data_IF_408393572520
#
_entry.id   IF_408393572520
#
_cell.length_a   1.000
_cell.length_b   1.000
_cell.length_c   1.000
_cell.angle_alpha   90.00
_cell.angle_beta   90.00
_cell.angle_gamma   90.00
#
_symmetry.space_group_name_H-M   'P 1'
#
loop_
_entity.id
_entity.type
_entity.pdbx_description
1 polymer ?
#
# COMPACT_ATOMS: atom_id res chain seq x y z
N UNK A 1 -7.20 -15.86 21.79
CA UNK A 1 -5.89 -14.86 21.63
C UNK A 1 -4.73 -15.69 22.30
N UNK A 2 -3.94 -15.40 21.35
CA UNK A 2 -2.58 -16.37 20.97
C UNK A 2 -1.30 -15.47 22.11
N UNK A 3 -0.82 -16.27 23.12
CA UNK A 3 -0.08 -15.47 23.99
C UNK A 3 1.30 -14.41 22.86
N UNK A 4 1.33 -13.48 23.03
CA UNK A 4 2.65 -12.63 22.45
C UNK A 4 3.70 -13.11 23.48
N UNK A 5 4.00 -14.70 23.62
CA UNK A 5 5.48 -14.97 24.34
C UNK A 5 6.17 -13.98 22.98
N UNK A 6 7.80 -13.32 23.57
CA UNK A 6 8.76 -13.22 23.33
C UNK A 6 9.39 -14.05 21.66
N UNK A 7 8.20 -13.94 20.63
CA UNK A 7 9.22 -15.10 19.37
C UNK A 7 10.50 -14.12 19.48
N UNK A 8 11.79 -15.22 19.85
CA UNK A 8 12.70 -14.64 19.56
C UNK A 8 12.85 -14.89 17.76
N UNK A 9 12.97 -13.70 16.91
CA UNK A 9 13.20 -13.45 15.79
C UNK A 9 13.80 -14.02 15.16
N UNK A 10 14.35 -15.11 14.02
CA UNK A 10 15.62 -15.77 13.70
C UNK A 10 16.33 -14.12 12.48
N UNK A 11 17.65 -14.66 12.46
CA UNK A 11 18.05 -13.83 11.01
C UNK A 11 17.43 -13.71 9.91
N UNK A 12 16.32 -14.37 9.20
CA UNK A 12 15.92 -14.59 8.45
C UNK A 12 14.66 -13.71 8.91
N UNK A 13 14.06 -14.02 9.71
CA UNK A 13 12.90 -12.98 9.85
C UNK A 13 13.10 -11.04 10.23
N UNK A 14 13.99 -11.24 10.20
CA UNK A 14 14.44 -10.00 10.17
C UNK A 14 14.79 -9.26 8.90
N UNK A 15 15.16 -10.36 8.21
CA UNK A 15 15.46 -9.87 6.83
C UNK A 15 14.05 -9.65 6.09
N UNK A 16 13.26 -10.41 5.95
CA UNK A 16 11.86 -10.66 5.77
C UNK A 16 10.98 -9.03 6.26
N UNK A 17 11.35 -9.01 7.40
CA UNK A 17 10.33 -7.62 7.64
C UNK A 17 11.16 -6.45 7.81
N UNK A 18 13.01 -6.42 7.29
CA UNK A 18 13.65 -5.63 6.44
C UNK A 18 13.02 -5.27 5.06
N UNK A 19 12.33 -5.88 4.34
CA UNK A 19 12.08 -5.96 2.61
C UNK A 19 10.92 -5.49 3.03
N UNK A 20 9.99 -6.30 3.83
CA UNK A 20 7.91 -5.29 3.77
C UNK A 20 8.21 -4.13 4.28
N UNK A 21 9.40 -3.71 5.45
CA UNK A 21 9.49 -2.12 5.45
C UNK A 21 10.19 -1.38 4.31
N UNK A 22 10.90 -2.21 3.19
CA UNK A 22 11.48 -0.88 2.47
C UNK A 22 10.70 -1.13 1.43
N UNK A 23 9.74 -2.02 1.09
CA UNK A 23 8.70 -2.19 0.33
C UNK A 23 7.41 -0.43 -0.06
N UNK A 24 7.17 -0.06 1.08
CA UNK A 24 6.23 1.03 0.68
C UNK A 24 7.30 2.26 0.49
N UNK A 25 8.57 2.33 1.10
CA UNK A 25 9.85 3.23 0.98
C UNK A 25 10.57 3.76 -0.27
N UNK A 26 10.19 2.22 -0.33
CA UNK A 26 11.06 2.59 -1.81
C UNK A 26 10.26 2.51 -3.26
N UNK A 27 8.95 2.21 -3.32
CA UNK A 27 7.75 2.08 -3.81
C UNK A 27 7.99 3.13 -4.85
N UNK A 28 8.13 4.40 -4.31
CA UNK A 28 7.62 5.65 -5.33
C UNK A 28 9.16 6.34 -5.11
N UNK A 29 10.14 6.01 -4.43
CA UNK A 29 11.28 6.84 -4.73
C UNK A 29 12.65 6.88 -5.12
N UNK A 30 12.55 5.20 -5.47
CA UNK A 30 13.56 4.70 -6.43
C UNK A 30 12.85 4.15 -7.44
N UNK A 31 13.54 4.24 -8.46
CA UNK A 31 13.04 3.52 -10.01
C UNK A 31 13.38 1.92 -9.62
N UNK A 32 12.53 0.91 -10.15
CA UNK A 32 12.08 0.16 -9.56
C UNK A 32 12.41 -0.65 -8.43
N UNK A 33 11.88 0.36 -7.46
CA UNK A 33 12.37 -0.19 -5.50
C UNK A 33 11.41 -0.97 -5.96
N UNK A 34 9.77 -0.77 -6.12
CA UNK A 34 8.56 -1.98 -6.08
C UNK A 34 9.49 -3.62 -6.46
N UNK A 35 10.14 -3.78 -7.19
CA UNK A 35 10.67 -4.74 -7.64
C UNK A 35 12.01 -5.10 -7.05
N UNK A 36 12.49 -4.69 -6.91
CA UNK A 36 13.21 -5.17 -5.49
C UNK A 36 12.91 -5.58 -4.44
N UNK A 37 12.18 -4.92 -3.80
CA UNK A 37 11.72 -5.70 -2.68
C UNK A 37 10.61 -7.30 -3.08
N UNK A 38 9.84 -7.13 -3.83
CA UNK A 38 9.19 -8.34 -4.37
C UNK A 38 10.32 -9.43 -4.37
N UNK A 39 11.45 -8.97 -5.58
CA UNK A 39 11.78 -10.44 -5.42
C UNK A 39 13.25 -10.76 -4.76
N UNK A 40 13.47 -9.82 -3.76
CA UNK A 40 14.33 -10.12 -2.32
C UNK A 40 13.56 -11.42 -1.49
N UNK A 41 11.89 -10.54 -1.53
CA UNK A 41 11.11 -11.83 -0.74
C UNK A 41 11.03 -13.05 -1.28
N UNK A 42 10.43 -12.81 -2.94
CA UNK A 42 10.83 -14.72 -3.83
C UNK A 42 12.20 -15.16 -3.27
N UNK A 43 12.93 -14.61 -3.38
CA UNK A 43 14.03 -15.42 -3.05
C UNK A 43 13.98 -15.55 -1.81
N UNK A 44 13.66 -15.08 -0.98
CA UNK A 44 13.71 -15.36 0.75
C UNK A 44 13.15 -16.98 0.96
N UNK A 45 11.68 -16.32 -0.10
CA UNK A 45 10.82 -17.59 -0.52
C UNK A 45 11.08 -18.97 -0.74
N UNK A 46 11.86 -19.18 -1.90
CA UNK A 46 12.35 -20.34 -2.59
C UNK A 46 14.20 -20.81 -1.80
N UNK A 47 14.62 -19.71 -0.93
CA UNK A 47 15.31 -20.37 0.22
C UNK A 47 14.98 -20.89 0.96
N UNK A 48 13.87 -20.65 1.24
CA UNK A 48 13.24 -20.86 2.38
C UNK A 48 12.27 -22.89 2.14
N UNK A 49 11.85 -22.52 0.91
CA UNK A 49 11.41 -23.83 0.40
C UNK A 49 12.46 -24.52 0.05
N UNK A 50 13.43 -24.31 0.06
CA UNK A 50 14.38 -25.52 -0.69
C UNK A 50 15.22 -25.80 0.47
N UNK A 51 15.40 -25.07 2.06
CA UNK A 51 15.93 -25.76 2.63
C UNK A 51 15.05 -26.80 4.19
N UNK A 52 13.78 -26.15 3.87
CA UNK A 52 12.95 -27.08 4.68
C UNK A 52 11.75 -27.96 3.92
N UNK A 53 11.76 -28.01 2.77
CA UNK A 53 11.60 -28.83 2.00
C UNK A 53 9.81 -28.75 1.93
N UNK A 54 9.03 -28.96 0.58
CA UNK A 54 7.44 -28.67 0.47
C UNK A 54 6.81 -28.96 1.49
N UNK A 55 7.27 -30.31 2.08
CA UNK A 55 6.14 -30.73 3.03
C UNK A 55 5.68 -29.80 4.49
N UNK A 56 6.29 -28.69 4.77
CA UNK A 56 5.82 -27.90 5.89
C UNK A 56 4.82 -26.94 5.38
N UNK A 57 4.96 -26.86 4.50
CA UNK A 57 3.76 -25.22 3.45
C UNK A 57 2.96 -26.52 3.25
N UNK A 58 1.79 -26.72 4.59
CA UNK A 58 0.57 -27.05 4.08
C UNK A 58 -0.15 -26.53 3.82
N UNK A 59 -0.77 -26.36 2.22
CA UNK A 59 -2.28 -25.76 1.55
C UNK A 59 -3.48 -26.10 3.09
N UNK A 60 -3.58 -25.61 4.13
CA UNK A 60 -4.28 -26.29 4.97
C UNK A 60 -5.50 -25.99 4.71
N UNK A 61 -5.93 -24.70 4.07
CA UNK A 61 -6.82 -24.25 3.73
C UNK A 61 -7.44 -24.10 2.25
N UNK A 62 -8.67 -24.28 1.84
CA UNK A 62 -9.01 -24.28 0.60
C UNK A 62 -8.54 -22.59 0.01
N UNK A 63 -8.84 -21.86 0.70
CA UNK A 63 -8.64 -20.16 1.08
C UNK A 63 -7.45 -19.68 0.39
N UNK A 64 -6.71 -20.72 0.53
CA UNK A 64 -5.12 -20.73 0.12
C UNK A 64 -4.59 -21.25 -1.17
N UNK A 65 -5.32 -21.98 -1.69
CA UNK A 65 -5.69 -22.35 -3.23
C UNK A 65 -6.45 -21.19 -3.58
N UNK A 66 -7.61 -20.90 -3.70
CA UNK A 66 -8.25 -19.64 -4.17
C UNK A 66 -7.51 -18.36 -4.50
N UNK A 67 -6.42 -18.30 -3.37
CA UNK A 67 -6.01 -16.97 -3.03
C UNK A 67 -5.03 -17.09 -4.46
N UNK A 68 -4.51 -18.01 -4.87
CA UNK A 68 -3.31 -18.40 -5.46
C UNK A 68 -3.69 -18.78 -7.24
N UNK A 69 -4.91 -18.72 -6.80
CA UNK A 69 -5.96 -18.82 -8.38
C UNK A 69 -5.89 -17.43 -8.69
N UNK A 70 -6.78 -16.63 -7.76
CA UNK A 70 -6.86 -15.06 -7.80
C UNK A 70 -5.81 -14.56 -8.30
N UNK A 71 -4.57 -14.77 -7.59
CA UNK A 71 -3.21 -14.01 -7.71
C UNK A 71 -2.51 -14.65 -9.24
N UNK A 72 -3.19 -16.08 -9.99
CA UNK A 72 -2.86 -16.13 -11.08
C UNK A 72 -3.54 -16.18 -12.40
N UNK A 73 -4.45 -15.36 -12.21
CA UNK A 73 -5.68 -15.16 -13.01
C UNK A 73 -5.21 -14.16 -14.11
N UNK A 74 -4.41 -13.35 -13.65
CA UNK A 74 -4.06 -12.05 -15.02
C UNK A 74 -2.76 -13.00 -15.65
N UNK A 75 -1.78 -13.66 -15.19
CA UNK A 75 -1.08 -14.45 -15.90
C UNK A 75 -1.49 -15.61 -16.46
N UNK A 76 -2.32 -16.44 -16.19
CA UNK A 76 -3.33 -17.70 -17.27
C UNK A 76 -4.42 -16.88 -17.89
N UNK A 77 -4.56 -15.59 -18.14
CA UNK A 77 -5.26 -14.46 -18.64
C UNK A 77 -4.61 -14.14 -20.20
N UNK A 78 -3.82 -13.76 -19.90
CA UNK A 78 -2.57 -13.39 -20.78
C UNK A 78 -1.87 -14.45 -21.17
N UNK A 79 -1.55 -15.66 -20.66
CA UNK A 79 -1.16 -16.95 -21.78
C UNK A 79 -2.11 -17.13 -22.50
N UNK A 80 -3.38 -17.60 -21.99
CA UNK A 80 -4.33 -17.80 -23.52
C UNK A 80 -4.64 -16.88 -24.40
N UNK A 81 -4.69 -15.74 -23.91
CA UNK A 81 -4.86 -14.73 -24.96
C UNK A 81 -3.65 -14.32 -25.46
N UNK A 82 -2.41 -14.70 -25.30
CA UNK A 82 -1.68 -15.26 -26.60
C UNK A 82 -1.36 -16.50 -27.29
N UNK A 83 -1.82 -17.33 -26.76
CA UNK A 83 -1.39 -18.89 -27.23
C UNK A 83 -2.82 -18.64 -28.53
N UNK A 84 -3.95 -18.07 -28.09
CA UNK A 84 -4.95 -17.83 -28.99
C UNK A 84 -4.84 -16.83 -30.17
N UNK A 85 -3.40 -15.87 -30.10
CA UNK A 85 -2.67 -15.22 -30.97
C UNK A 85 -1.97 -15.48 -31.68
N UNK A 86 -1.05 -17.05 -31.56
CA UNK A 86 0.14 -18.02 -32.33
C UNK A 86 1.32 -16.89 -32.13
N UNK A 87 1.44 -15.91 -31.00
CA UNK A 87 2.67 -15.37 -30.68
C UNK A 87 2.97 -14.98 -29.26
N UNK A 88 3.66 -15.80 -28.90
CA UNK A 88 4.34 -15.77 -27.51
C UNK A 88 5.30 -14.70 -27.19
N UNK A 89 4.60 -13.12 -26.86
CA UNK A 89 5.56 -12.47 -26.14
C UNK A 89 5.92 -12.38 -25.05
N UNK A 90 7.40 -12.86 -24.38
CA UNK A 90 7.96 -13.38 -23.34
C UNK A 90 7.88 -11.92 -22.07
N UNK A 91 7.93 -10.64 -23.08
CA UNK A 91 7.92 -9.37 -22.07
C UNK A 91 6.25 -8.63 -21.80
N UNK A 92 5.29 -9.60 -22.26
CA UNK A 92 3.87 -9.00 -21.62
C UNK A 92 3.62 -10.16 -20.92
N UNK A 93 4.14 -10.91 -20.26
CA UNK A 93 4.21 -11.73 -19.05
C UNK A 93 5.27 -11.41 -18.09
N UNK A 94 5.56 -10.64 -18.08
CA UNK A 94 6.50 -9.54 -17.13
C UNK A 94 5.59 -9.01 -16.15
N UNK A 95 4.86 -7.90 -16.02
CA UNK A 95 3.78 -7.47 -15.51
C UNK A 95 3.17 -8.26 -14.68
N UNK A 96 2.48 -9.57 -15.40
CA UNK A 96 1.65 -10.60 -14.60
C UNK A 96 1.92 -11.43 -13.72
N UNK A 97 3.61 -11.81 -14.24
CA UNK A 97 4.22 -12.68 -13.06
C UNK A 97 4.71 -12.32 -12.27
N UNK A 98 4.75 -11.09 -11.81
CA UNK A 98 5.41 -10.42 -10.73
C UNK A 98 3.92 -10.66 -9.89
N UNK A 99 2.55 -10.26 -10.19
CA UNK A 99 1.38 -10.49 -9.76
C UNK A 99 1.26 -11.62 -8.98
N UNK A 100 1.53 -13.08 -10.14
CA UNK A 100 1.56 -14.24 -9.60
C UNK A 100 2.35 -14.21 -8.44
N UNK A 101 3.69 -14.04 -8.46
CA UNK A 101 4.93 -14.02 -7.53
C UNK A 101 4.44 -13.48 -6.05
N UNK A 102 3.74 -12.61 -6.11
CA UNK A 102 2.97 -11.66 -5.14
C UNK A 102 1.73 -12.74 -4.02
N UNK A 103 1.33 -13.77 -5.02
CA UNK A 103 0.40 -14.81 -4.21
C UNK A 103 1.19 -15.78 -3.76
N UNK A 104 2.24 -16.00 -4.22
CA UNK A 104 3.14 -17.22 -3.46
C UNK A 104 3.86 -16.71 -2.41
N UNK A 105 4.01 -15.15 -2.36
CA UNK A 105 4.99 -15.04 -1.03
C UNK A 105 3.74 -14.22 -0.13
N UNK A 106 2.71 -13.96 -0.25
CA UNK A 106 1.27 -13.88 0.51
C UNK A 106 1.15 -15.28 1.41
N UNK A 107 1.53 -15.75 0.36
CA UNK A 107 1.35 -17.44 1.59
C UNK A 107 2.41 -17.56 2.48
N UNK A 108 3.40 -17.57 1.98
CA UNK A 108 4.79 -17.35 3.02
C UNK A 108 4.46 -16.48 3.71
N UNK A 109 4.05 -15.25 3.82
CA UNK A 109 3.85 -14.50 4.78
C UNK A 109 2.78 -14.55 5.71
N UNK A 110 1.76 -15.40 4.98
CA UNK A 110 0.87 -15.91 6.13
C UNK A 110 1.30 -16.82 7.31
N UNK A 111 2.20 -18.04 6.98
CA UNK A 111 3.29 -18.76 7.27
C UNK A 111 4.01 -18.28 8.84
N UNK A 112 4.98 -17.18 8.35
CA UNK A 112 5.74 -16.83 9.62
C UNK A 112 4.99 -15.97 10.28
N UNK A 113 3.67 -15.59 10.33
CA UNK A 113 2.52 -14.89 11.53
C UNK A 113 3.46 -13.70 12.05
N UNK A 114 4.27 -13.14 11.02
CA UNK A 114 4.54 -11.58 11.25
C UNK A 114 3.69 -10.60 11.70
N UNK A 115 4.22 -9.25 12.25
CA UNK A 115 3.16 -8.55 12.85
C UNK A 115 3.25 -7.79 11.45
N UNK A 116 3.12 -7.88 10.48
CA UNK A 116 3.07 -6.71 9.30
C UNK A 116 1.98 -5.78 9.16
N UNK A 117 0.97 -5.62 9.69
CA UNK A 117 0.19 -4.22 9.85
C UNK A 117 1.52 -3.48 11.27
N UNK A 118 2.10 -3.65 11.90
CA UNK A 118 2.95 -2.75 12.80
C UNK A 118 4.46 -2.23 11.73
N UNK A 119 4.61 -3.31 11.18
CA UNK A 119 5.71 -2.83 10.27
C UNK A 119 4.98 -1.46 8.97
N UNK A 120 3.74 -1.84 8.32
CA UNK A 120 3.62 -0.83 7.46
C UNK A 120 2.97 0.37 8.13
N UNK A 121 2.38 0.40 9.47
CA UNK A 121 2.03 1.63 9.86
C UNK A 121 3.31 2.67 10.10
N UNK A 122 4.33 1.96 9.90
CA UNK A 122 5.26 3.28 10.22
C UNK A 122 6.21 2.98 8.71
N UNK A 123 6.18 2.17 8.45
CA UNK A 123 6.93 1.97 6.94
C UNK A 123 5.83 3.32 5.66
N UNK A 124 4.72 3.12 5.31
CA UNK A 124 4.00 3.72 4.89
C UNK A 124 4.44 5.77 4.76
N UNK A 125 4.15 5.99 6.43
CA UNK A 125 4.46 7.13 6.52
C UNK A 125 5.63 7.72 6.50
N UNK A 126 6.61 7.37 6.53
CA UNK A 126 8.99 7.27 6.12
C UNK A 126 8.29 7.59 4.53
N UNK A 127 7.30 6.17 4.11
CA UNK A 127 7.69 6.45 2.72
C UNK A 127 7.07 7.89 2.30
N UNK A 128 6.28 8.14 2.73
CA UNK A 128 5.77 9.51 2.13
C UNK A 128 6.29 10.49 2.53
N UNK A 129 6.85 11.07 3.72
CA UNK A 129 7.55 11.88 3.75
C UNK A 129 8.86 12.12 3.30
N UNK A 130 9.51 10.77 2.98
CA UNK A 130 10.55 10.99 2.05
C UNK A 130 10.27 10.93 0.19
N UNK A 131 9.36 10.49 0.04
CA UNK A 131 8.79 11.49 -1.19
C UNK A 131 8.44 12.89 -1.15
N UNK A 132 8.17 13.40 -0.08
CA UNK A 132 7.66 14.35 -0.10
C UNK A 132 9.42 15.55 -0.31
N UNK A 133 9.71 15.07 0.68
CA UNK A 133 11.21 15.64 0.77
C UNK A 133 11.90 15.31 -0.01
N UNK A 134 11.73 14.52 -1.23
CA UNK A 134 12.15 14.95 -2.56
C UNK A 134 11.81 15.44 -3.34
N UNK A 135 10.38 15.62 -3.68
CA UNK A 135 9.83 16.26 -4.37
C UNK A 135 9.84 17.99 -3.95
N UNK A 136 10.46 18.16 -3.04
CA UNK A 136 10.48 19.85 -2.22
C UNK A 136 12.23 20.24 -3.10
N UNK A 137 12.75 19.49 -2.55
CA UNK A 137 14.54 19.73 -3.39
C UNK A 137 14.47 19.34 -4.20
N UNK A 138 13.98 18.58 -5.28
CA UNK A 138 14.00 18.94 -7.00
C UNK A 138 13.05 19.93 -7.45
N UNK A 139 13.41 20.69 -8.04
CA UNK A 139 13.27 21.37 -9.23
C UNK A 139 12.07 20.74 -9.99
N UNK A 140 10.77 21.24 -9.90
CA UNK A 140 10.06 20.70 -10.77
C UNK A 140 10.13 20.18 -12.11
N UNK A 141 10.32 19.50 -12.53
CA UNK A 141 9.60 19.21 -14.64
C UNK A 141 9.44 20.41 -15.50
N UNK A 142 9.70 20.74 -16.03
CA UNK A 142 9.29 21.85 -16.85
C UNK A 142 8.75 21.07 -18.28
N UNK A 143 8.45 19.58 -17.99
CA UNK A 143 7.45 18.70 -19.04
C UNK A 143 6.48 18.80 -18.32
N UNK A 144 6.04 18.72 -17.52
CA UNK A 144 5.04 18.18 -16.80
C UNK A 144 3.79 19.83 -16.32
N UNK A 145 4.11 21.21 -16.99
CA UNK A 145 3.95 21.92 -16.61
C UNK A 145 3.67 22.39 -15.49
N UNK A 146 4.33 22.31 -14.39
CA UNK A 146 4.60 22.41 -13.15
C UNK A 146 4.05 21.72 -12.04
N UNK A 147 3.41 20.38 -12.28
CA UNK A 147 3.10 19.43 -11.67
C UNK A 147 4.32 18.62 -11.34
N UNK A 148 3.74 17.82 -9.90
CA UNK A 148 4.36 16.94 -9.06
C UNK A 148 4.47 16.07 -10.19
N UNK A 149 6.23 15.55 -10.28
CA UNK A 149 6.32 14.26 -11.13
C UNK A 149 7.60 13.89 -10.70
N UNK A 150 8.14 12.59 -10.64
CA UNK A 150 9.43 11.89 -10.54
C UNK A 150 9.87 11.95 -11.78
N UNK A 151 11.23 11.36 -12.08
CA UNK A 151 11.98 11.34 -13.27
C UNK A 151 11.59 10.16 -13.96
N UNK A 152 10.88 9.26 -13.13
CA UNK A 152 10.67 7.55 -13.65
C UNK A 152 9.39 7.34 -13.95
N UNK A 153 8.17 8.29 -12.69
CA UNK A 153 6.54 8.39 -12.72
C UNK A 153 5.88 9.39 -13.38
N UNK A 154 4.99 9.42 -13.47
CA UNK A 154 4.34 10.16 -14.17
C UNK A 154 3.16 10.97 -13.30
N UNK A 155 2.82 12.32 -13.44
CA UNK A 155 2.14 12.60 -12.14
C UNK A 155 0.72 12.13 -11.84
N UNK A 156 0.31 11.28 -13.05
CA UNK A 156 -0.85 10.97 -12.90
C UNK A 156 -0.85 9.53 -11.78
N UNK A 157 0.71 8.94 -12.26
CA UNK A 157 0.76 7.42 -11.31
C UNK A 157 1.43 7.70 -10.15
N UNK A 158 1.75 8.81 -10.26
CA UNK A 158 2.66 9.39 -8.61
C UNK A 158 1.40 9.79 -7.86
N UNK A 159 0.24 10.56 -8.39
CA UNK A 159 -0.28 11.03 -7.56
C UNK A 159 -1.41 9.90 -6.82
N UNK A 160 -1.76 8.84 -7.67
CA UNK A 160 -2.99 7.54 -7.42
C UNK A 160 -1.84 6.61 -6.70
N UNK A 161 -0.80 6.63 -6.58
CA UNK A 161 -0.23 5.53 -5.67
C UNK A 161 0.32 6.64 -4.27
N UNK A 162 0.91 7.58 -4.31
CA UNK A 162 0.77 8.45 -3.30
C UNK A 162 -0.45 8.66 -2.00
N UNK A 163 -2.05 9.12 -3.04
CA UNK A 163 -2.98 9.23 -2.43
C UNK A 163 -3.29 7.95 -1.70
N UNK A 164 -3.12 6.36 -2.37
CA UNK A 164 -3.76 5.56 -1.84
C UNK A 164 -2.82 4.82 -0.46
N UNK A 165 -1.21 5.50 -0.69
CA UNK A 165 -0.25 5.36 0.16
C UNK A 165 -0.94 6.16 1.75
N UNK A 166 -1.62 7.30 1.40
CA UNK A 166 -2.20 8.24 2.05
C UNK A 166 -3.16 7.72 3.08
N UNK A 167 -4.25 7.64 2.32
CA UNK A 167 -5.61 6.99 2.77
C UNK A 167 -5.12 5.65 3.53
N UNK A 168 -4.25 4.34 3.53
CA UNK A 168 -4.13 3.45 4.12
C UNK A 168 -3.22 3.80 5.38
N UNK A 169 -2.24 5.22 5.13
CA UNK A 169 -1.85 5.52 6.65
C UNK A 169 -2.99 6.29 7.70
N UNK A 170 -4.12 6.61 6.92
CA UNK A 170 -5.08 7.61 7.78
C UNK A 170 -5.88 6.33 8.27
N UNK A 171 -6.51 4.93 7.62
CA UNK A 171 -6.90 4.10 8.17
C UNK A 171 -5.95 2.71 9.27
N UNK A 172 -4.92 3.27 9.37
CA UNK A 172 -4.03 2.87 10.22
C UNK A 172 -3.86 3.58 11.61
N UNK A 173 -4.32 5.09 11.51
CA UNK A 173 -4.40 5.62 12.55
C UNK A 173 -5.34 5.43 13.64
N UNK A 174 -5.10 5.03 14.41
CA UNK A 174 -6.84 4.65 15.43
C UNK A 174 -6.57 2.95 15.39
N UNK A 175 -5.90 2.09 14.64
CA UNK A 175 -6.17 0.59 15.11
C UNK A 175 -5.53 0.41 16.25
N UNK A 176 -4.61 0.82 16.85
CA UNK A 176 -4.19 0.83 18.51
C UNK A 176 -4.43 1.75 19.08
N UNK A 177 -5.22 1.10 20.97
CA UNK A 177 -5.08 2.15 21.53
C UNK A 177 -4.62 2.76 22.51
N UNK A 178 -3.24 1.83 22.17
CA UNK A 178 -1.83 2.15 22.94
C UNK A 178 -0.91 2.98 22.06
N UNK A 179 -1.17 3.90 21.42
CA UNK A 179 0.18 4.39 20.27
C UNK A 179 0.77 5.71 21.45
N UNK A 180 2.01 5.38 20.85
CA UNK A 180 2.74 6.57 21.24
C UNK A 180 3.03 7.44 20.79
N UNK A 181 2.60 9.13 21.21
CA UNK A 181 2.29 10.12 21.05
C UNK A 181 3.32 10.49 19.85
N UNK A 182 4.75 10.12 19.65
CA UNK A 182 5.39 10.41 18.59
C UNK A 182 4.89 9.47 17.63
N UNK A 183 4.59 7.88 17.07
CA UNK A 183 4.40 7.43 16.34
C UNK A 183 3.01 8.05 15.86
N UNK A 184 1.85 8.81 16.32
CA UNK A 184 1.01 9.11 15.96
C UNK A 184 1.66 10.34 15.17
N UNK A 185 2.19 11.52 15.74
CA UNK A 185 2.84 12.42 14.85
C UNK A 185 3.09 11.74 13.62
N UNK A 186 4.63 11.09 13.76
CA UNK A 186 4.53 10.84 12.36
C UNK A 186 4.17 10.44 11.20
N UNK A 187 2.90 9.88 11.82
CA UNK A 187 1.64 9.17 10.88
C UNK A 187 1.19 10.02 10.24
N UNK A 188 0.47 11.38 11.08
CA UNK A 188 -0.47 12.39 10.90
C UNK A 188 0.37 13.52 10.06
N UNK A 189 1.95 13.75 10.50
CA UNK A 189 2.99 14.25 8.99
C UNK A 189 2.96 13.75 7.98
N UNK A 190 3.05 11.99 7.77
CA UNK A 190 3.18 11.38 6.47
C UNK A 190 1.56 11.42 5.94
N UNK A 191 0.83 11.98 6.38
CA UNK A 191 -0.46 12.18 5.42
C UNK A 191 -0.59 13.30 5.39
N UNK A 192 -0.51 14.17 5.99
CA UNK A 192 -0.28 15.57 5.50
C UNK A 192 0.71 15.84 4.13
N UNK A 193 1.89 15.30 4.16
CA UNK A 193 2.82 14.98 3.62
C UNK A 193 2.47 14.51 1.96
N UNK A 194 1.83 13.27 2.42
CA UNK A 194 1.22 12.42 1.26
C UNK A 194 -0.11 13.06 0.66
N UNK A 195 -1.03 13.92 0.82
CA UNK A 195 -1.72 14.55 -0.14
C UNK A 195 -1.45 15.46 -0.31
N UNK A 196 -0.44 16.55 0.37
CA UNK A 196 0.34 17.66 -0.41
C UNK A 196 0.69 17.00 -2.04
N UNK A 197 1.61 16.36 -1.81
CA UNK A 197 2.06 15.53 -2.61
C UNK A 197 1.13 15.29 -3.77
N UNK A 198 0.10 14.59 -3.32
CA UNK A 198 -1.07 13.94 -4.38
C UNK A 198 -1.65 15.40 -4.74
N UNK A 199 -2.17 16.04 -4.11
CA UNK A 199 -2.81 17.43 -4.70
C UNK A 199 -2.39 17.91 -5.96
N UNK A 200 -0.19 17.69 -5.63
CA UNK A 200 0.31 18.87 -6.60
C UNK A 200 0.51 18.34 -7.60
N UNK A 201 0.58 16.96 -7.92
CA UNK A 201 0.41 16.23 -8.95
C UNK A 201 -0.54 16.45 -9.68
N UNK A 202 -1.92 16.74 -9.39
CA UNK A 202 -3.14 16.74 -10.32
C UNK A 202 -3.58 15.84 -10.99
N UNK A 203 -3.25 14.55 -10.44
CA UNK A 203 -3.28 13.16 -10.78
C UNK A 203 -5.04 13.11 -10.79
N UNK A 204 -6.01 12.79 -11.56
CA UNK A 204 -7.22 12.39 -11.94
C UNK A 204 -7.71 11.44 -11.47
N UNK A 205 -6.59 10.53 -11.41
CA UNK A 205 -7.51 8.77 -10.99
C UNK A 205 -7.44 8.84 -9.69
N UNK A 206 -6.57 9.34 -8.54
CA UNK A 206 -6.78 9.54 -7.52
C UNK A 206 -8.51 10.39 -6.57
N UNK A 207 -9.18 10.95 -7.42
CA UNK A 207 -10.29 11.45 -7.56
C UNK A 207 -11.35 10.31 -7.87
N UNK A 208 -11.02 9.76 -8.81
CA UNK A 208 -11.69 8.59 -9.06
C UNK A 208 -12.10 7.36 -7.97
N UNK A 209 -10.57 7.41 -7.29
CA UNK A 209 -10.35 6.31 -6.24
C UNK A 209 -10.72 6.86 -4.94
N UNK A 210 -10.93 8.27 -4.79
CA UNK A 210 -11.47 8.72 -2.99
C UNK A 210 -12.61 8.29 -2.89
N UNK A 211 -14.17 8.08 -3.76
CA UNK A 211 -15.39 7.50 -3.01
C UNK A 211 -15.29 6.25 -2.52
N UNK A 212 -14.36 5.20 -4.05
CA UNK A 212 -14.37 3.77 -3.52
C UNK A 212 -13.55 3.60 -2.26
N UNK A 213 -12.64 4.40 -2.02
CA UNK A 213 -11.33 3.97 -0.81
C UNK A 213 -12.64 4.75 0.34
N UNK A 214 -13.36 5.86 0.39
CA UNK A 214 -13.98 6.37 1.36
C UNK A 214 -15.08 5.26 1.56
N UNK A 215 -16.06 4.82 0.59
CA UNK A 215 -16.92 3.51 0.78
C UNK A 215 -16.29 2.26 1.42
N UNK A 216 -14.68 2.01 1.19
CA UNK A 216 -14.46 0.66 1.68
C UNK A 216 -14.05 1.20 3.42
N UNK A 217 -13.66 2.17 3.47
CA UNK A 217 -13.53 2.69 5.19
C UNK A 217 -14.56 2.81 6.00
N UNK A 218 -15.90 3.51 5.53
CA UNK A 218 -16.86 3.34 5.93
C UNK A 218 -17.04 1.99 6.29
N UNK A 219 -17.31 1.03 5.52
CA UNK A 219 -17.39 -0.15 5.71
C UNK A 219 -16.49 -0.92 6.77
N UNK A 220 -15.39 -0.97 6.49
CA UNK A 220 -14.44 -1.49 7.64
C UNK A 220 -14.85 -1.22 8.83
N UNK A 221 -14.89 0.24 9.09
CA UNK A 221 -15.13 0.58 10.29
C UNK A 221 -16.59 0.85 10.74
N UNK A 222 -17.51 0.45 10.46
CA UNK A 222 -19.07 0.02 10.42
C UNK A 222 -18.89 -1.17 11.04
N UNK A 223 -17.94 -2.39 10.29
CA UNK A 223 -17.21 -3.86 11.18
C UNK A 223 -16.78 -3.91 12.99
N UNK A 224 -15.75 -2.37 12.66
CA UNK A 224 -15.20 -2.58 14.09
C UNK A 224 -16.15 -1.66 14.88
N UNK A 225 -16.98 -0.68 14.61
CA UNK A 225 -18.34 0.33 15.74
C UNK A 225 -19.31 -1.00 15.75
N UNK A 226 -19.46 -1.97 15.24
CA UNK A 226 -20.54 -3.01 15.82
C UNK A 226 -19.85 -4.17 16.66
N UNK A 227 -18.24 -4.25 16.96
CA UNK A 227 -18.30 -4.87 17.59
C UNK A 227 -17.18 -4.30 18.17
N UNK A 228 -16.92 -3.20 18.84
CA UNK A 228 -16.86 -2.09 20.07
C UNK A 228 -17.49 -2.02 21.15
N UNK A 229 -16.78 -2.06 21.95
CA UNK A 229 -17.63 -1.20 23.12
C UNK A 229 -18.52 -0.06 23.52
N UNK A 230 -18.99 0.43 24.37
CA UNK A 230 -19.66 2.03 23.96
C UNK A 230 -19.06 2.78 24.29
N UNK A 231 -18.25 2.92 24.68
CA UNK A 231 -16.69 3.77 25.03
C UNK A 231 -16.20 4.37 23.78
N UNK A 232 -15.28 2.55 22.74
CA UNK A 232 -14.44 2.72 22.58
C UNK A 232 -15.50 3.01 21.04
N UNK A 233 -17.14 2.96 21.11
CA UNK A 233 -17.73 3.31 19.80
C UNK A 233 -17.42 4.93 19.59
N UNK A 234 -18.08 5.45 20.53
CA UNK A 234 -17.96 7.04 20.60
C UNK A 234 -16.14 7.82 19.98
N UNK A 235 -15.14 7.05 20.08
CA UNK A 235 -13.95 7.09 19.95
C UNK A 235 -13.81 7.37 18.31
N UNK A 236 -14.35 5.49 18.03
CA UNK A 236 -14.81 5.31 16.30
C UNK A 236 -15.20 5.96 15.59
N UNK A 237 -16.45 6.77 15.83
CA UNK A 237 -17.32 7.68 15.45
C UNK A 237 -16.74 8.80 15.21
N UNK A 238 -16.42 9.55 16.21
CA UNK A 238 -15.27 10.66 16.08
C UNK A 238 -14.43 10.79 15.20
N UNK A 239 -13.48 9.75 15.30
CA UNK A 239 -12.97 9.31 14.24
C UNK A 239 -13.11 9.24 12.81
N UNK A 240 -14.19 8.62 12.39
CA UNK A 240 -15.13 8.51 11.46
C UNK A 240 -15.21 9.90 11.08
N UNK A 241 -16.64 10.91 11.73
CA UNK A 241 -16.63 11.71 11.40
C UNK A 241 -15.60 12.89 11.48
N UNK A 242 -14.00 12.94 11.85
CA UNK A 242 -13.08 13.81 11.77
C UNK A 242 -12.52 13.27 10.25
N UNK A 243 -12.12 11.97 9.60
CA UNK A 243 -11.95 11.76 8.31
C UNK A 243 -12.86 12.27 7.06
N UNK A 244 -14.40 11.31 7.38
CA UNK A 244 -15.52 12.23 6.60
C UNK A 244 -15.03 13.34 6.55
N UNK A 245 -15.40 14.55 7.16
CA UNK A 245 -14.74 15.53 7.34
C UNK A 245 -13.85 16.14 6.61
N UNK A 246 -12.88 15.84 6.94
CA UNK A 246 -11.25 15.61 5.92
C UNK A 246 -11.21 15.73 4.89
N UNK A 247 -11.78 14.80 4.44
CA UNK A 247 -12.09 13.74 3.09
C UNK A 247 -13.08 15.20 1.92
N UNK A 248 -13.90 15.18 3.04
CA UNK A 248 -14.87 16.17 1.85
C UNK A 248 -14.40 17.64 2.01
N UNK A 249 -13.87 18.10 3.06
CA UNK A 249 -13.27 19.54 2.72
C UNK A 249 -11.81 19.39 2.04
N UNK A 250 -11.04 18.64 1.71
CA UNK A 250 -10.42 18.14 0.57
C UNK A 250 -10.58 18.24 -0.99
N UNK A 251 -11.95 17.91 -0.52
CA UNK A 251 -13.18 17.61 -2.00
C UNK A 251 -13.73 19.08 -2.45
N UNK A 252 -13.94 19.69 -1.42
CA UNK A 252 -14.55 21.41 -1.58
C UNK A 252 -13.27 22.42 -2.04
N UNK A 253 -12.39 22.36 -1.23
CA UNK A 253 -11.16 22.83 -1.75
C UNK A 253 -10.49 22.68 -3.21
N UNK A 254 -10.67 21.20 -3.28
CA UNK A 254 -10.53 21.48 -4.52
C UNK A 254 -11.36 21.87 -6.00
N UNK A 255 -12.79 21.57 -5.88
CA UNK A 255 -14.02 22.40 -6.74
C UNK A 255 -13.95 23.55 -6.04
N UNK A 256 -13.41 24.69 -5.38
CA UNK A 256 -13.11 25.80 -5.81
C UNK A 256 -11.89 26.14 -6.21
N UNK A 257 -10.53 25.68 -5.99
CA UNK A 257 -9.42 26.06 -6.97
C UNK A 257 -9.46 25.33 -8.05
N UNK A 258 -10.40 24.43 -8.50
CA UNK A 258 -10.52 24.12 -9.89
C UNK A 258 -11.16 25.13 -10.16
N UNK A 259 -11.71 26.06 -10.03
CA UNK A 259 -12.98 27.20 -10.72
C UNK A 259 -12.17 28.21 -10.36
N UNK A 260 -10.98 28.27 -9.75
CA UNK A 260 -10.16 29.84 -10.01
C UNK A 260 -8.90 29.70 -10.66
N UNK A 261 -9.13 28.36 -11.31
CA UNK A 261 -8.03 28.28 -12.14
C UNK A 261 -8.60 27.97 -14.31
N UNK A 262 -9.89 28.03 -13.87
CA UNK A 262 -10.35 27.84 -15.07
C UNK A 262 -11.14 29.35 -15.50
N UNK A 263 -10.63 30.27 -14.84
CA UNK A 263 -11.55 31.66 -15.06
C UNK A 263 -9.82 33.11 -15.13
N UNK A 264 -8.90 32.39 -15.63
CA UNK A 264 -7.81 32.98 -16.14
C UNK A 264 -7.37 32.34 -17.39
#
# INVERSE_FOLDING_TARGET
MKNNSMRTYTKLDWLVMFAIFMFPVTFLTVRHGVHVSLFALLLITFYQFWRVGLKKIQLLYPQDLLTLFIFSGLFISILISQTFRGAIHFAALDGPSRVLFAGIIFIFLKELNIPYIKILRIAIPAGLILIFSIIVVKPLDPYWSGRFSMYFVDPNTLGSQVFILTLLSIVMIGWNQNQSSSLLGVQVLGCLMGFYVAFGSGSRGAWLATPFIFALFIFLKAGDIAHATNLQRKKLWYQLCTITLLIFSLFFVRVFFLKSFSAN
#
